data_IF_745164282404
#
_entry.id   IF_745164282404
#
_cell.length_a   1.000
_cell.length_b   1.000
_cell.length_c   1.000
_cell.angle_alpha   90.00
_cell.angle_beta   90.00
_cell.angle_gamma   90.00
#
_symmetry.space_group_name_H-M   'P 1'
#
loop_
_entity.id
_entity.type
_entity.pdbx_description
1 polymer ?
#
# COMPACT_ATOMS: atom_id res chain seq x y z
N UNK A 1 -16.94 8.24 7.26
CA UNK A 1 -17.77 8.77 6.12
C UNK A 1 -17.69 8.64 4.82
N UNK A 2 -17.54 7.98 4.14
CA UNK A 2 -17.46 7.51 2.65
C UNK A 2 -18.21 8.81 1.67
N UNK A 3 -16.92 9.29 1.17
CA UNK A 3 -17.41 10.49 0.38
C UNK A 3 -16.31 10.38 -1.13
N UNK A 4 -17.52 10.99 -1.73
CA UNK A 4 -16.64 10.98 -3.22
C UNK A 4 -17.63 12.17 -4.12
N UNK A 5 -16.64 12.80 -5.32
CA UNK A 5 -17.23 13.70 -6.40
C UNK A 5 -17.36 13.11 -7.53
N UNK A 6 -17.95 14.43 -8.35
CA UNK A 6 -17.83 13.74 -10.09
C UNK A 6 -17.10 15.26 -10.24
N UNK A 7 -16.13 14.19 -11.34
CA UNK A 7 -15.60 15.39 -12.20
C UNK A 7 -15.80 14.54 -13.93
N UNK A 8 -15.43 15.50 -15.19
CA UNK A 8 -15.31 15.21 -16.30
C UNK A 8 -14.06 14.37 -17.14
N UNK A 9 -13.88 13.14 -17.02
CA UNK A 9 -12.29 12.32 -17.42
C UNK A 9 -12.53 12.84 -18.76
N UNK A 10 -11.25 12.96 -19.61
CA UNK A 10 -11.30 12.68 -21.00
C UNK A 10 -10.99 11.46 -21.23
N UNK A 11 -11.11 10.14 -21.74
CA UNK A 11 -10.71 9.32 -22.42
C UNK A 11 -9.55 9.57 -23.25
N UNK A 12 -7.80 9.25 -22.73
CA UNK A 12 -6.53 9.01 -23.64
C UNK A 12 -6.66 8.82 -24.57
N UNK A 13 -7.60 7.57 -25.09
CA UNK A 13 -7.45 7.00 -26.18
C UNK A 13 -8.51 7.53 -27.22
N UNK A 14 -9.89 7.73 -26.78
CA UNK A 14 -10.22 8.38 -28.00
C UNK A 14 -11.14 10.06 -27.43
N UNK A 15 -10.83 10.41 -26.52
CA UNK A 15 -11.18 11.93 -26.21
C UNK A 15 -12.27 11.78 -25.86
N UNK A 16 -13.21 11.56 -25.89
CA UNK A 16 -14.75 10.94 -25.13
C UNK A 16 -14.39 11.22 -23.89
N UNK A 17 -15.11 12.32 -23.30
CA UNK A 17 -15.48 13.49 -22.01
C UNK A 17 -16.25 12.49 -21.20
N UNK A 18 -16.40 12.28 -20.23
CA UNK A 18 -17.43 11.41 -19.50
C UNK A 18 -17.61 11.84 -18.10
N UNK A 19 -18.65 12.00 -17.76
CA UNK A 19 -18.56 12.38 -15.96
C UNK A 19 -18.50 11.05 -15.00
N UNK A 20 -17.69 11.01 -14.28
CA UNK A 20 -17.67 9.83 -13.95
C UNK A 20 -17.65 9.84 -12.03
N UNK A 21 -17.42 9.15 -11.31
CA UNK A 21 -17.22 9.00 -9.66
C UNK A 21 -15.81 9.00 -9.38
N UNK A 22 -15.25 9.72 -8.68
CA UNK A 22 -14.08 9.52 -8.00
C UNK A 22 -14.18 9.72 -6.45
N UNK A 23 -13.75 8.85 -5.95
CA UNK A 23 -13.80 8.41 -4.29
C UNK A 23 -12.68 9.24 -3.63
N UNK A 24 -13.11 9.75 -2.28
CA UNK A 24 -12.11 11.12 -1.99
C UNK A 24 -11.39 9.91 -0.65
N UNK A 25 -12.73 9.61 -0.12
CA UNK A 25 -12.25 8.54 1.16
C UNK A 25 -13.56 7.23 1.17
N UNK A 26 -12.94 6.12 1.16
CA UNK A 26 -13.51 5.15 1.72
C UNK A 26 -13.88 4.42 3.14
N UNK A 27 -14.56 4.24 3.67
CA UNK A 27 -15.16 3.38 5.26
C UNK A 27 -15.36 1.80 5.01
N UNK A 28 -14.41 1.35 5.71
CA UNK A 28 -13.91 -0.02 5.30
C UNK A 28 -15.25 -1.11 5.90
N UNK A 29 -15.64 -0.01 7.30
CA UNK A 29 -16.46 -0.25 8.18
C UNK A 29 -17.76 -0.19 7.15
N UNK A 30 -17.78 0.82 7.51
CA UNK A 30 -19.43 1.24 6.87
C UNK A 30 -20.22 0.27 5.53
N UNK A 31 -18.50 0.74 4.57
CA UNK A 31 -18.90 0.28 3.29
C UNK A 31 -17.80 -0.58 2.36
N UNK A 32 -18.37 -2.18 3.07
CA UNK A 32 -17.12 -3.24 2.79
C UNK A 32 -17.29 -3.63 1.15
N UNK A 33 -18.34 -3.28 0.40
CA UNK A 33 -18.20 -3.46 -1.17
C UNK A 33 -16.87 -2.70 -1.64
N UNK A 34 -16.90 -1.36 -1.18
CA UNK A 34 -16.04 -0.43 -1.45
C UNK A 34 -14.46 -0.86 -1.12
N UNK A 35 -14.56 -1.49 0.22
CA UNK A 35 -13.17 -2.06 0.58
C UNK A 35 -12.34 -3.39 -0.74
N UNK A 36 -13.71 -4.52 -1.07
CA UNK A 36 -13.35 -5.83 -1.71
C UNK A 36 -13.46 -5.28 -3.09
N UNK A 37 -13.82 -3.85 -3.62
CA UNK A 37 -13.79 -3.29 -4.96
C UNK A 37 -11.89 -2.80 -5.34
N UNK A 38 -11.61 -2.10 -3.82
CA UNK A 38 -10.48 -1.78 -3.71
C UNK A 38 -9.29 -2.83 -4.21
N UNK A 39 -9.68 -3.50 -3.03
CA UNK A 39 -8.84 -5.23 -2.99
C UNK A 39 -8.58 -5.67 -4.28
N UNK A 40 -9.51 -5.76 -5.02
CA UNK A 40 -9.68 -5.79 -6.67
C UNK A 40 -9.20 -5.52 -7.33
N UNK A 41 -8.78 -3.87 -7.34
CA UNK A 41 -8.83 -2.98 -7.73
C UNK A 41 -9.40 -2.29 -9.56
N UNK A 42 -10.59 -2.50 -8.56
CA UNK A 42 -11.60 -1.95 -9.56
C UNK A 42 -12.51 -0.68 -8.88
N UNK A 43 -11.81 -0.29 -8.15
CA UNK A 43 -12.75 1.40 -7.11
C UNK A 43 -12.19 2.24 -8.14
N UNK A 44 -11.09 2.62 -8.60
CA UNK A 44 -10.78 3.38 -9.54
C UNK A 44 -9.95 3.45 -10.03
N UNK A 45 -11.11 2.94 -11.49
CA UNK A 45 -11.27 2.27 -12.85
C UNK A 45 -12.71 3.31 -13.37
N UNK A 46 -11.89 3.87 -14.51
CA UNK A 46 -12.79 4.87 -15.79
C UNK A 46 -11.93 3.80 -17.02
N UNK A 47 -14.10 3.07 -17.06
CA UNK A 47 -13.98 2.25 -18.68
C UNK A 47 -14.73 3.40 -19.18
N UNK A 48 -14.17 3.63 -20.75
CA UNK A 48 -15.03 4.85 -21.06
C UNK A 48 -16.08 3.80 -21.90
N UNK A 49 -17.42 4.50 -22.28
CA UNK A 49 -18.67 3.93 -22.84
C UNK A 49 -18.69 3.92 -24.04
N UNK A 50 -17.94 4.91 -24.86
CA UNK A 50 -17.06 5.64 -26.18
C UNK A 50 -16.49 4.12 -26.83
N UNK A 51 -15.23 3.75 -25.79
CA UNK A 51 -14.29 2.73 -26.79
C UNK A 51 -13.99 1.76 -25.95
N UNK A 52 -14.69 1.38 -24.87
CA UNK A 52 -14.88 0.13 -24.25
C UNK A 52 -13.06 -0.17 -23.65
N UNK A 53 -12.16 0.88 -22.89
CA UNK A 53 -11.43 1.02 -22.56
C UNK A 53 -11.25 1.43 -21.37
N UNK A 54 -10.41 0.44 -20.34
CA UNK A 54 -10.37 0.91 -18.81
C UNK A 54 -9.39 1.90 -18.55
N UNK A 55 -9.02 2.35 -17.84
CA UNK A 55 -7.97 3.23 -17.47
C UNK A 55 -8.28 3.03 -15.83
N UNK A 56 -6.82 3.12 -15.37
CA UNK A 56 -6.44 3.73 -13.65
C UNK A 56 -6.60 4.78 -13.61
N UNK A 57 -7.57 5.00 -12.57
CA UNK A 57 -7.01 6.75 -11.77
C UNK A 57 -6.37 7.12 -11.29
N UNK A 58 -5.39 8.21 -11.73
CA UNK A 58 -4.40 8.44 -10.92
C UNK A 58 -4.77 9.62 -9.72
N UNK A 59 -5.58 8.79 -8.80
CA UNK A 59 -6.25 10.10 -8.26
C UNK A 59 -6.15 10.12 -6.08
N UNK A 60 -5.97 10.77 -5.79
CA UNK A 60 -5.70 10.57 -4.31
C UNK A 60 -7.20 9.65 -3.23
N UNK A 61 -6.67 8.89 -2.51
CA UNK A 61 -7.45 8.18 -1.60
C UNK A 61 -7.14 7.82 -0.75
N UNK A 62 -8.09 8.08 0.39
CA UNK A 62 -8.42 8.22 1.96
C UNK A 62 -9.28 6.92 2.50
N UNK A 63 -7.95 5.89 2.48
CA UNK A 63 -8.98 4.18 3.13
C UNK A 63 -9.09 4.66 4.27
N UNK A 64 -10.07 4.42 5.73
CA UNK A 64 -9.92 4.17 6.81
C UNK A 64 -10.86 3.18 7.36
N UNK A 65 -10.09 2.11 8.26
CA UNK A 65 -10.78 1.36 8.94
C UNK A 65 -10.72 1.30 10.40
N UNK A 66 -12.09 1.76 11.20
CA UNK A 66 -12.23 1.64 12.73
C UNK A 66 -11.78 0.82 13.65
N UNK A 67 -12.22 -0.30 12.78
CA UNK A 67 -11.81 -1.93 13.55
C UNK A 67 -10.44 -2.14 13.43
N UNK A 68 -9.78 -1.82 12.49
CA UNK A 68 -8.09 -1.98 12.60
C UNK A 68 -7.84 -1.26 13.16
N UNK A 69 -8.42 0.02 13.30
CA UNK A 69 -7.39 1.13 13.67
C UNK A 69 -6.85 2.20 12.99
N UNK A 70 -7.15 2.06 11.53
CA UNK A 70 -5.61 2.39 10.65
C UNK A 70 -6.28 3.46 9.81
N UNK A 71 -5.55 3.94 9.26
CA UNK A 71 -5.33 5.08 8.07
C UNK A 71 -4.93 5.36 7.10
N UNK A 72 -5.42 5.28 5.78
CA UNK A 72 -3.97 5.38 5.08
C UNK A 72 -4.80 6.62 3.68
N UNK A 73 -3.67 7.37 3.19
CA UNK A 73 -4.00 8.03 2.65
C UNK A 73 -3.01 7.39 1.43
N UNK A 74 -3.33 7.27 0.13
CA UNK A 74 -2.67 7.13 -0.90
C UNK A 74 -3.11 8.42 -1.67
N UNK A 75 -2.36 8.73 -2.40
CA UNK A 75 -1.29 9.76 -3.46
C UNK A 75 -0.57 9.57 -4.66
N UNK A 76 -1.02 8.93 -5.78
CA UNK A 76 -0.55 8.76 -6.63
C UNK A 76 0.60 9.40 -7.67
N UNK A 77 -0.19 11.43 -7.20
CA UNK A 77 0.12 12.36 -7.44
C UNK A 77 1.49 12.98 -6.88
N UNK A 78 2.01 12.28 -5.70
CA UNK A 78 2.88 13.11 -5.08
C UNK A 78 4.49 11.80 -5.89
N UNK A 79 5.49 12.79 -5.73
CA UNK A 79 7.23 12.05 -6.02
C UNK A 79 7.10 11.34 -4.71
N UNK A 80 7.96 10.71 -5.44
CA UNK A 80 8.56 9.68 -4.18
C UNK A 80 9.46 10.52 -3.69
N UNK A 81 10.48 11.57 -3.86
CA UNK A 81 11.56 12.36 -3.43
C UNK A 81 10.64 13.35 -2.55
N UNK A 82 8.97 13.88 -3.08
CA UNK A 82 8.40 14.69 -2.41
C UNK A 82 8.19 13.96 -0.75
N UNK A 83 8.07 12.71 -0.87
CA UNK A 83 7.23 11.83 0.08
C UNK A 83 8.12 11.12 0.72
N UNK A 84 9.22 11.30 0.47
CA UNK A 84 10.54 10.71 1.44
C UNK A 84 10.18 10.18 3.02
N UNK A 85 11.21 10.66 4.09
CA UNK A 85 11.00 10.54 5.10
C UNK A 85 10.23 11.88 5.59
N UNK A 86 9.31 13.26 4.96
CA UNK A 86 9.17 14.18 4.76
C UNK A 86 7.34 13.95 4.12
N UNK A 87 6.82 13.69 5.00
CA UNK A 87 5.20 13.75 4.34
C UNK A 87 4.63 15.27 4.10
N UNK A 88 3.94 14.83 3.79
CA UNK A 88 3.32 16.29 2.66
C UNK A 88 2.50 17.09 3.95
N UNK A 89 3.16 18.52 4.09
CA UNK A 89 3.03 19.51 4.79
C UNK A 89 1.51 19.24 5.30
N UNK A 90 0.30 19.19 4.35
CA UNK A 90 -1.30 18.96 4.43
C UNK A 90 -1.64 17.98 5.82
N UNK A 91 -0.46 17.12 5.90
CA UNK A 91 -0.81 15.69 6.50
C UNK A 91 -0.60 16.20 8.21
N UNK A 92 0.56 16.69 8.07
CA UNK A 92 0.68 17.00 9.55
C UNK A 92 0.00 18.02 10.12
N UNK A 93 -0.72 18.40 9.45
CA UNK A 93 -2.22 19.72 9.79
C UNK A 93 -3.25 18.66 9.80
N UNK A 94 -3.46 17.35 10.12
CA UNK A 94 -4.84 16.44 10.63
C UNK A 94 -4.38 15.73 11.59
N UNK A 95 -5.89 16.36 11.94
CA UNK A 95 -5.82 15.65 13.86
C UNK A 95 -5.36 14.50 13.68
N UNK A 96 -4.36 13.96 14.28
CA UNK A 96 -4.09 12.43 15.10
C UNK A 96 -4.66 11.93 15.93
N UNK A 97 -5.38 11.07 16.17
CA UNK A 97 -5.84 9.73 16.96
C UNK A 97 -4.55 9.17 17.68
N UNK A 98 -4.21 9.16 18.94
CA UNK A 98 -2.83 7.81 18.99
C UNK A 98 -3.10 6.79 18.89
N UNK A 99 -4.70 6.38 18.92
CA UNK A 99 -5.51 4.74 18.90
C UNK A 99 -5.32 4.31 17.79
N UNK A 100 -4.57 5.70 16.42
CA UNK A 100 -4.85 5.13 14.67
C UNK A 100 -3.20 4.84 14.48
N UNK A 101 -3.15 4.02 13.96
CA UNK A 101 -2.15 4.33 12.93
C UNK A 101 -2.32 4.93 11.34
N UNK A 102 -1.29 6.01 11.23
CA UNK A 102 -1.50 6.39 9.64
C UNK A 102 -0.53 6.16 8.61
N UNK A 103 -1.02 6.32 7.46
CA UNK A 103 0.30 5.51 6.91
C UNK A 103 0.22 6.58 5.51
N UNK A 104 0.95 7.05 4.76
CA UNK A 104 1.09 7.95 3.84
C UNK A 104 1.38 6.35 2.35
N UNK A 105 1.18 6.27 1.35
CA UNK A 105 1.18 5.21 -0.25
C UNK A 105 1.62 6.11 -1.37
N UNK A 106 1.92 5.71 -1.91
CA UNK A 106 2.13 5.93 -3.36
C UNK A 106 1.66 5.90 -4.42
N UNK A 107 0.50 4.10 -4.21
CA UNK A 107 0.05 4.08 -5.37
C UNK A 107 -0.66 2.72 -4.39
N UNK A 108 -1.87 2.54 -5.41
CA UNK A 108 -2.78 1.47 -5.09
C UNK A 108 -2.62 0.47 -4.53
N UNK A 109 -0.94 -0.29 -4.86
CA UNK A 109 -0.45 -1.55 -4.89
C UNK A 109 -0.25 -1.73 -3.10
N UNK A 110 0.54 -0.37 -2.82
CA UNK A 110 0.86 -0.21 -1.76
C UNK A 110 -0.22 0.24 -0.50
N UNK A 111 -0.74 0.57 -1.03
CA UNK A 111 -2.26 0.99 -0.35
C UNK A 111 -3.01 -0.71 0.12
N UNK A 112 -2.96 -1.24 -1.04
CA UNK A 112 -3.77 -3.05 -1.01
C UNK A 112 -3.07 -3.48 0.21
N UNK A 113 -1.39 -3.73 0.31
CA UNK A 113 -0.51 -4.58 0.88
C UNK A 113 -1.03 -3.62 2.55
N UNK A 114 -0.32 -2.94 2.93
CA UNK A 114 -0.95 -1.96 4.39
C UNK A 114 -2.18 -2.76 4.59
N UNK A 115 -3.37 -2.64 3.71
CA UNK A 115 -4.72 -3.54 4.41
C UNK A 115 -4.39 -4.68 4.20
N UNK A 116 -4.12 -5.52 3.42
CA UNK A 116 -3.61 -6.73 3.70
C UNK A 116 -2.85 -7.06 5.52
N UNK A 117 -1.31 -6.56 5.44
CA UNK A 117 -0.94 -6.69 6.68
C UNK A 117 -1.69 -5.79 7.89
N UNK A 118 -2.89 -5.01 7.74
CA UNK A 118 -3.69 -5.49 8.57
C UNK A 118 -4.83 -6.05 8.97
N UNK A 119 -4.76 -6.90 8.23
CA UNK A 119 -5.95 -8.35 8.25
C UNK A 119 -5.28 -9.32 8.80
N UNK A 120 -4.25 -9.60 8.73
CA UNK A 120 -2.80 -10.46 9.15
C UNK A 120 -2.40 -10.14 10.91
N UNK A 121 -2.63 -8.69 11.06
CA UNK A 121 -2.09 -8.38 12.79
C UNK A 121 -0.66 -8.10 12.36
N UNK A 122 -0.39 -7.97 11.19
CA UNK A 122 1.52 -7.65 11.16
C UNK A 122 1.71 -6.69 11.09
N UNK A 123 3.09 -6.15 11.70
CA UNK A 123 3.51 -4.76 11.61
C UNK A 123 4.18 -4.39 10.31
N UNK A 124 3.53 -3.39 9.99
CA UNK A 124 4.21 -2.95 8.23
C UNK A 124 5.70 -2.42 8.29
N UNK A 125 6.01 -2.14 9.64
CA UNK A 125 7.31 -1.54 9.48
C UNK A 125 8.22 -2.47 9.83
N UNK A 126 8.31 -3.75 10.07
CA UNK A 126 8.79 -5.43 10.50
C UNK A 126 8.68 -5.72 8.86
N UNK A 127 7.39 -5.50 8.10
CA UNK A 127 7.20 -6.33 6.78
C UNK A 127 8.44 -5.78 5.87
N UNK A 128 8.26 -4.41 6.04
CA UNK A 128 9.36 -3.72 4.76
C UNK A 128 10.49 -4.08 5.24
N UNK A 129 11.33 -4.95 6.35
CA UNK A 129 12.57 -5.22 6.61
C UNK A 129 12.64 -6.52 6.01
N UNK A 130 11.17 -7.42 6.12
CA UNK A 130 11.28 -8.38 6.05
C UNK A 130 11.43 -8.90 4.27
N UNK A 131 11.03 -7.88 3.61
CA UNK A 131 11.06 -7.50 2.34
C UNK A 131 12.43 -7.29 1.55
N UNK A 132 13.08 -6.56 2.59
CA UNK A 132 15.03 -6.70 2.30
C UNK A 132 15.61 -7.47 2.33
N UNK A 133 15.25 -8.52 3.46
CA UNK A 133 15.78 -9.81 3.62
C UNK A 133 15.52 -10.97 2.64
N UNK A 134 14.40 -11.05 1.84
CA UNK A 134 13.94 -11.62 1.07
C UNK A 134 14.47 -11.76 -0.25
N UNK A 135 14.54 -10.29 -0.64
CA UNK A 135 15.79 -9.41 -1.97
C UNK A 135 16.69 -10.22 -1.75
N UNK A 136 17.23 -9.65 -0.35
CA UNK A 136 18.87 -10.04 -0.39
C UNK A 136 19.19 -11.67 -0.54
N UNK A 137 18.43 -12.05 0.33
CA UNK A 137 18.79 -14.07 -0.24
C UNK A 137 18.11 -14.56 -1.05
N UNK A 138 17.73 -14.22 -2.05
CA UNK A 138 17.05 -14.53 -2.89
C UNK A 138 18.36 -14.93 -4.13
N UNK A 139 18.52 -16.10 -4.47
CA UNK A 139 19.48 -16.77 -5.25
C UNK A 139 19.10 -17.09 -6.58
N UNK A 140 19.83 -15.47 -7.37
CA UNK A 140 19.80 -14.97 -8.72
C UNK A 140 19.03 -16.55 -9.57
N UNK A 141 17.47 -16.30 -10.59
CA UNK A 141 17.16 -16.52 -11.63
C UNK A 141 15.99 -15.46 -11.94
N UNK A 142 15.77 -14.49 -11.36
CA UNK A 142 14.81 -13.68 -11.74
C UNK A 142 14.65 -12.06 -11.19
N UNK A 143 15.44 -10.95 -11.67
CA UNK A 143 15.31 -9.51 -11.36
C UNK A 143 13.84 -9.54 -10.39
N UNK A 144 13.85 -9.13 -9.12
CA UNK A 144 12.63 -8.77 -8.74
C UNK A 144 12.63 -7.02 -8.50
N UNK A 145 11.86 -6.54 -8.85
CA UNK A 145 11.25 -5.33 -9.14
C UNK A 145 10.97 -5.01 -7.98
N UNK A 146 9.37 -5.88 -7.89
CA UNK A 146 8.47 -4.93 -6.95
C UNK A 146 7.82 -6.38 -6.04
N UNK A 147 7.89 -6.20 -4.68
CA UNK A 147 7.98 -7.57 -3.81
C UNK A 147 6.14 -6.59 -2.81
N UNK A 148 5.16 -7.28 -2.56
CA UNK A 148 4.68 -7.04 -1.97
C UNK A 148 3.50 -8.37 -1.13
N UNK A 149 3.31 -8.21 0.12
CA UNK A 149 2.72 -9.15 0.73
C UNK A 149 1.21 -9.51 0.56
N UNK A 150 1.05 -10.62 0.30
CA UNK A 150 -0.20 -11.14 -0.26
C UNK A 150 -1.10 -11.81 0.83
N UNK A 151 -0.46 -12.71 1.62
CA UNK A 151 -1.33 -13.77 2.67
C UNK A 151 -0.29 -14.33 3.49
N UNK A 152 -0.93 -14.68 4.94
CA UNK A 152 -0.41 -15.61 5.56
C UNK A 152 -0.92 -16.52 5.81
N UNK A 153 -0.14 -18.02 6.42
CA UNK A 153 -0.14 -19.28 6.66
C UNK A 153 0.70 -19.34 7.52
N UNK A 154 -0.16 -20.11 8.51
CA UNK A 154 0.74 -20.70 9.88
C UNK A 154 2.69 -20.33 10.09
N UNK A 155 2.94 -21.35 8.59
CA UNK A 155 4.37 -21.52 8.15
C UNK A 155 4.88 -20.43 7.10
N UNK A 156 4.04 -19.96 6.81
CA UNK A 156 4.35 -19.27 5.23
C UNK A 156 3.71 -18.08 5.13
N UNK A 157 4.84 -17.37 4.53
CA UNK A 157 4.27 -15.64 4.03
C UNK A 157 4.07 -15.69 2.73
N UNK A 158 3.28 -15.40 2.17
CA UNK A 158 2.86 -15.49 0.45
C UNK A 158 3.44 -13.66 0.09
N UNK A 159 4.16 -13.81 -0.97
CA UNK A 159 4.32 -12.07 -2.06
C UNK A 159 3.81 -12.35 -3.18
N UNK A 160 3.26 -11.42 -3.12
CA UNK A 160 3.41 -11.45 -5.08
C UNK A 160 4.95 -10.09 -5.18
N UNK A 161 5.06 -11.25 -6.49
CA UNK A 161 6.91 -10.55 -6.97
C UNK A 161 6.70 -10.30 -8.38
N UNK A 162 6.54 -8.92 -8.26
CA UNK A 162 6.78 -8.72 -10.19
C UNK A 162 8.09 -9.07 -10.68
N UNK A 163 9.13 -9.37 -11.76
CA UNK A 163 9.97 -9.77 -11.97
C UNK A 163 10.33 -8.35 -13.44
N UNK A 164 11.51 -8.28 -13.56
CA UNK A 164 11.98 -7.38 -14.87
C UNK A 164 11.43 -7.90 -16.15
N UNK A 165 10.59 -8.98 -16.29
CA UNK A 165 9.90 -9.41 -17.29
C UNK A 165 8.50 -8.57 -17.17
N UNK A 166 8.07 -8.13 -16.53
CA UNK A 166 7.03 -7.22 -16.06
C UNK A 166 5.94 -8.34 -15.12
N UNK A 167 6.38 -9.80 -15.45
CA UNK A 167 5.46 -10.78 -15.44
C UNK A 167 5.29 -10.69 -13.25
N UNK A 168 3.86 -11.67 -12.73
CA UNK A 168 3.90 -11.14 -11.54
C UNK A 168 3.93 -13.26 -10.94
N UNK A 169 4.34 -13.59 -10.33
CA UNK A 169 5.07 -14.52 -9.48
C UNK A 169 3.79 -14.58 -8.09
N UNK A 170 4.24 -15.84 -7.42
CA UNK A 170 3.84 -16.11 -5.99
C UNK A 170 5.35 -16.49 -5.65
N UNK A 171 5.61 -15.52 -4.50
CA UNK A 171 7.01 -16.17 -3.74
C UNK A 171 6.34 -16.49 -2.54
N UNK A 172 6.61 -17.84 -1.76
CA UNK A 172 6.59 -18.21 -0.65
C UNK A 172 7.82 -18.15 0.19
N UNK A 173 7.40 -17.53 1.47
CA UNK A 173 8.95 -17.27 2.46
C UNK A 173 8.20 -18.09 3.97
N UNK A 174 9.18 -18.63 4.16
CA UNK A 174 9.17 -19.46 5.60
C UNK A 174 8.25 -17.81 6.43
N UNK A 175 7.61 -18.00 7.61
CA UNK A 175 6.80 -17.18 8.42
C UNK A 175 8.06 -16.71 9.37
N UNK A 176 8.97 -18.41 9.72
CA UNK A 176 9.96 -18.10 10.49
C UNK A 176 10.67 -16.56 10.73
N UNK A 177 10.85 -16.12 9.38
CA UNK A 177 11.86 -15.05 8.90
C UNK A 177 11.24 -14.31 9.23
N UNK A 178 9.89 -13.37 9.55
CA UNK A 178 8.77 -12.28 9.89
C UNK A 178 9.77 -12.27 11.59
N UNK A 179 8.94 -13.65 12.73
CA UNK A 179 9.36 -13.06 13.79
C UNK A 179 10.74 -13.06 14.40
N UNK A 180 11.24 -13.92 13.53
CA UNK A 180 12.95 -13.31 13.80
C UNK A 180 13.86 -12.07 13.86
N UNK A 181 13.27 -11.18 12.64
CA UNK A 181 13.01 -10.14 12.29
C UNK A 181 12.41 -9.12 13.56
N UNK A 182 11.51 -9.12 13.76
CA UNK A 182 10.37 -8.61 14.86
C UNK A 182 11.40 -8.63 15.63
N UNK A 183 11.87 -9.75 16.96
CA UNK A 183 12.55 -10.01 17.76
C UNK A 183 13.58 -9.17 18.29
N UNK A 184 14.58 -9.00 16.81
CA UNK A 184 15.88 -8.05 16.39
C UNK A 184 15.72 -6.62 16.22
N UNK A 185 14.37 -6.45 15.89
CA UNK A 185 14.26 -5.02 14.86
C UNK A 185 13.04 -4.31 15.98
N UNK A 186 12.44 -4.34 16.46
CA UNK A 186 11.18 -4.21 17.02
C UNK A 186 11.65 -3.00 18.58
N UNK A 187 12.69 -3.41 19.16
CA UNK A 187 13.60 -2.55 20.06
C UNK A 187 14.11 -1.07 19.63
N UNK A 188 14.39 -1.11 18.21
CA UNK A 188 14.91 0.03 17.49
C UNK A 188 13.85 0.60 16.83
N UNK A 189 12.75 0.50 16.44
CA UNK A 189 11.68 0.57 15.42
C UNK A 189 11.42 2.33 16.71
N UNK A 190 10.79 3.38 15.87
CA UNK A 190 10.36 4.54 15.95
C UNK A 190 8.81 4.23 17.01
N UNK A 191 8.30 5.43 17.53
CA UNK A 191 7.07 5.39 17.82
C UNK A 191 5.77 4.81 16.24
N UNK A 192 5.11 4.31 16.72
CA UNK A 192 4.22 3.85 15.32
C UNK A 192 3.12 5.13 15.46
N UNK A 193 3.42 6.62 15.94
CA UNK A 193 2.51 7.35 15.67
C UNK A 193 2.52 8.58 14.58
N UNK A 194 1.29 9.80 14.37
CA UNK A 194 1.26 10.41 13.47
C UNK A 194 1.38 9.30 12.04
N UNK A 195 1.14 10.39 10.93
CA UNK A 195 1.52 9.46 9.59
C UNK A 195 2.76 9.21 9.36
N UNK A 196 2.70 8.10 8.50
CA UNK A 196 4.02 7.88 8.34
C UNK A 196 4.56 6.91 6.83
N UNK A 197 5.46 7.25 5.92
CA UNK A 197 5.55 6.30 4.80
C UNK A 197 6.84 5.17 5.03
N UNK A 198 5.95 3.90 5.64
CA UNK A 198 6.80 3.00 5.50
C UNK A 198 6.91 2.18 4.35
N UNK A 199 8.04 2.54 3.71
CA UNK A 199 8.77 1.63 2.63
C UNK A 199 10.20 1.24 2.74
N UNK A 200 10.68 1.04 1.45
CA UNK A 200 11.78 0.90 1.34
C UNK A 200 13.04 2.00 2.00
N UNK A 201 12.94 2.78 1.83
CA UNK A 201 13.55 3.82 2.56
C UNK A 201 13.66 3.93 4.48
N UNK A 202 12.34 3.79 4.80
CA UNK A 202 12.00 3.58 6.35
C UNK A 202 13.00 2.45 6.67
N UNK A 203 13.31 1.11 6.18
CA UNK A 203 13.51 -0.30 6.22
C UNK A 203 14.82 -0.44 6.15
N UNK A 204 15.55 0.53 5.18
CA UNK A 204 17.33 0.55 4.96
C UNK A 204 17.91 0.51 6.21
N UNK A 205 17.66 1.40 7.21
CA UNK A 205 18.78 2.20 8.73
C UNK A 205 18.06 0.34 9.43
N UNK A 206 17.11 0.02 9.62
CA UNK A 206 17.10 -1.27 10.42
C UNK A 206 17.66 -2.15 9.83
N UNK A 207 17.18 -2.93 8.27
CA UNK A 207 17.93 -3.93 7.62
C UNK A 207 19.64 -3.75 7.94
N UNK A 208 19.80 -3.09 7.74
CA UNK A 208 21.87 -2.85 7.91
C UNK A 208 22.25 -2.81 9.53
N UNK A 209 21.19 -3.21 10.05
CA UNK A 209 21.59 -3.87 11.52
C UNK A 209 21.54 -5.32 11.66
N UNK A 210 21.07 -5.73 10.89
CA UNK A 210 20.65 -7.26 11.13
C UNK A 210 21.76 -8.03 10.25
N UNK A 211 22.78 -7.39 9.52
CA UNK A 211 24.18 -7.90 8.92
C UNK A 211 25.49 -7.77 10.39
#
# INVERSE_FOLDING_TARGET
MTSFHREYVSCPHCLNEEEIVIWDQIDAVTDPDLKDRLLRKTLQVFECRNCGRSHLLSQPLLYRDDDKKLLIWCDPQLQASEAGNKLPVLLNQLPVDENYRYRLTLNSNEMIEKIHLSEYALDDRIMEIVKLAVLAWQKEEIRIEQLFFLSAEEERLLFLAQGEDEKWYQLPVAAELYYRIDLLVTPLLPENRGWQNINVDFAKPYFAKLE
#
